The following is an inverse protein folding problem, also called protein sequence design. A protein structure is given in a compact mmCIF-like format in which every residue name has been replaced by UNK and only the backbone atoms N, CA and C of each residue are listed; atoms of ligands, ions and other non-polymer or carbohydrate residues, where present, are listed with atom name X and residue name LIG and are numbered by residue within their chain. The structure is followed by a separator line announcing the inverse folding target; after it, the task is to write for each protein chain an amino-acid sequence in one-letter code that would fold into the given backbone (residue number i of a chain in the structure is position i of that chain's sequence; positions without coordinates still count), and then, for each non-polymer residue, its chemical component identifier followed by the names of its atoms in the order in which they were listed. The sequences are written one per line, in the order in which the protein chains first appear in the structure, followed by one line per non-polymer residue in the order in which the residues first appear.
data_IF_049491079398
#
_entry.id   IF_049491079398
#
_cell.length_a   1.000
_cell.length_b   1.000
_cell.length_c   1.000
_cell.angle_alpha   90.00
_cell.angle_beta   90.00
_cell.angle_gamma   90.00
#
_symmetry.space_group_name_H-M   'P 1'
#
loop_
_entity.id
_entity.type
_entity.pdbx_description
1 polymer ?
#
# COMPACT_ATOMS: atom_id res chain seq x y z
N UNK A 1 18.78 16.92 54.16
CA UNK A 1 17.75 16.96 52.78
C UNK A 1 17.52 15.11 52.77
N UNK A 2 17.23 14.73 53.76
CA UNK A 2 16.38 13.20 53.84
C UNK A 2 15.45 13.12 53.50
N UNK A 3 15.04 12.57 52.02
CA UNK A 3 13.67 11.79 52.18
C UNK A 3 13.87 10.37 52.25
N UNK A 4 12.80 9.90 52.85
CA UNK A 4 12.52 8.67 54.00
C UNK A 4 11.96 7.84 53.06
N UNK A 5 12.60 6.80 51.91
CA UNK A 5 12.10 6.00 51.37
C UNK A 5 10.97 5.48 52.24
N UNK A 6 9.29 5.33 51.51
CA UNK A 6 8.36 4.85 52.34
C UNK A 6 7.97 4.45 51.43
N UNK A 7 8.02 2.24 51.69
CA UNK A 7 7.40 1.35 51.36
C UNK A 7 6.27 1.64 51.35
N UNK A 8 5.57 1.58 52.08
CA UNK A 8 3.78 1.87 52.52
C UNK A 8 3.20 2.31 51.38
N UNK A 9 4.12 3.79 51.08
CA UNK A 9 3.13 4.63 49.65
C UNK A 9 3.28 3.59 48.37
N UNK A 10 4.57 3.21 48.10
CA UNK A 10 4.45 2.64 46.49
C UNK A 10 3.60 1.17 46.67
N UNK A 11 3.59 0.78 48.09
CA UNK A 11 2.36 -0.28 47.76
C UNK A 11 1.03 0.18 47.84
N UNK A 12 0.57 1.27 48.32
CA UNK A 12 -0.70 2.04 48.31
C UNK A 12 -0.60 2.54 46.95
N UNK A 13 0.19 2.86 45.94
CA UNK A 13 -0.04 3.72 45.02
C UNK A 13 -0.36 2.49 43.92
N UNK A 14 0.37 1.44 43.59
CA UNK A 14 0.54 0.14 42.53
C UNK A 14 -0.57 -0.60 43.08
N UNK A 15 -1.09 -0.72 44.34
CA UNK A 15 -2.94 -0.99 44.11
C UNK A 15 -4.11 -0.38 43.84
N UNK A 16 -3.43 1.10 43.64
CA UNK A 16 -4.67 2.02 43.06
C UNK A 16 -4.40 1.91 41.57
N UNK A 17 -3.44 1.66 41.36
CA UNK A 17 -3.36 1.16 39.49
C UNK A 17 -3.85 0.43 39.10
N UNK A 18 -3.55 -1.02 39.96
CA UNK A 18 -4.35 -2.23 39.38
C UNK A 18 -5.53 -2.51 40.22
N UNK A 19 -6.56 -1.54 40.63
CA UNK A 19 -7.17 -1.34 41.24
C UNK A 19 -8.52 -0.41 40.69
N UNK A 20 -7.77 1.08 40.41
CA UNK A 20 -8.83 1.62 39.95
C UNK A 20 -8.35 2.00 37.93
N UNK A 21 -7.49 1.44 37.37
CA UNK A 21 -7.22 1.88 36.00
C UNK A 21 -8.39 0.51 35.50
N UNK A 22 -9.60 1.48 34.93
CA UNK A 22 -10.59 0.60 33.53
C UNK A 22 -9.42 0.43 33.01
N UNK A 23 -9.30 -1.27 32.68
CA UNK A 23 -8.81 -1.66 31.61
C UNK A 23 -9.72 -1.42 30.33
N UNK A 24 -8.58 -0.48 29.65
CA UNK A 24 -9.21 0.25 28.71
C UNK A 24 -9.09 -1.23 27.63
N UNK A 25 -10.18 -1.38 27.17
CA UNK A 25 -9.93 -2.82 26.50
C UNK A 25 -9.10 -3.15 25.26
N UNK A 26 -8.29 -3.49 25.05
CA UNK A 26 -7.82 -3.29 23.17
C UNK A 26 -9.22 -3.06 22.10
N UNK A 27 -8.87 -1.91 21.81
CA UNK A 27 -10.26 -2.06 20.47
C UNK A 27 -9.94 -3.39 19.99
N UNK A 28 -11.95 -3.80 19.84
CA UNK A 28 -11.93 -4.85 18.89
C UNK A 28 -11.06 -5.32 17.69
N UNK A 29 -10.38 -6.06 17.42
CA UNK A 29 -9.71 -5.94 16.10
C UNK A 29 -10.64 -6.16 15.37
N UNK A 30 -10.51 -4.73 13.89
CA UNK A 30 -11.14 -4.11 13.54
C UNK A 30 -11.56 -5.18 12.79
N UNK A 31 -13.28 -5.36 12.52
CA UNK A 31 -13.37 -6.00 11.31
C UNK A 31 -12.52 -6.19 10.15
N UNK A 32 -12.69 -7.13 9.29
CA UNK A 32 -11.67 -7.23 8.59
C UNK A 32 -12.57 -6.57 7.43
N UNK A 33 -12.45 -4.90 7.07
CA UNK A 33 -13.14 -4.14 6.76
C UNK A 33 -12.48 -3.76 5.93
N UNK A 34 -12.59 -4.13 4.26
CA UNK A 34 -11.38 -3.52 3.49
C UNK A 34 -11.38 -2.23 3.74
N UNK A 35 -10.09 -1.96 3.39
CA UNK A 35 -9.39 -0.43 3.90
C UNK A 35 -10.33 0.53 2.93
N UNK A 36 -11.49 1.35 3.64
CA UNK A 36 -12.00 1.81 2.79
C UNK A 36 -10.52 3.29 2.21
N UNK A 37 -11.23 3.82 1.41
CA UNK A 37 -10.81 5.62 1.20
C UNK A 37 -10.80 6.04 2.26
N UNK A 38 -10.31 6.38 3.18
CA UNK A 38 -9.98 7.61 3.70
C UNK A 38 -9.50 8.54 3.70
N UNK A 39 -9.85 9.92 3.70
CA UNK A 39 -8.63 10.63 3.45
C UNK A 39 -7.20 11.01 4.00
N UNK A 40 -7.07 10.28 5.08
CA UNK A 40 -5.80 10.07 5.37
C UNK A 40 -5.01 9.06 4.85
N UNK A 41 -5.57 8.38 4.25
CA UNK A 41 -5.01 7.15 3.00
C UNK A 41 -4.83 7.73 1.62
N UNK A 42 -5.32 8.83 0.90
CA UNK A 42 -4.75 9.71 0.14
C UNK A 42 -3.56 10.79 0.37
N UNK A 43 -3.29 11.30 2.07
CA UNK A 43 -2.38 11.91 2.70
C UNK A 43 -1.24 11.21 2.06
N UNK A 44 -1.09 9.85 2.86
CA UNK A 44 -0.30 9.58 2.59
C UNK A 44 0.16 8.55 0.83
N UNK A 45 1.09 9.09 0.50
CA UNK A 45 0.96 9.11 -0.90
C UNK A 45 1.79 7.48 -0.61
N UNK A 46 0.80 6.76 -1.69
CA UNK A 46 1.31 5.32 -1.93
C UNK A 46 2.43 5.24 -1.88
N UNK A 47 3.46 4.37 -1.63
CA UNK A 47 4.79 4.41 -2.10
C UNK A 47 4.76 4.30 -3.60
N UNK A 48 5.14 4.98 -4.09
CA UNK A 48 5.51 5.10 -5.83
C UNK A 48 6.02 3.79 -6.15
N UNK A 49 4.85 2.77 -7.29
CA UNK A 49 5.54 1.51 -7.33
C UNK A 49 6.99 1.79 -8.11
N UNK A 50 7.58 1.52 -8.21
CA UNK A 50 8.99 1.42 -8.82
C UNK A 50 8.52 1.07 -10.81
N UNK A 51 9.47 2.31 -11.44
CA UNK A 51 9.90 2.05 -12.87
C UNK A 51 9.51 0.97 -13.32
N UNK A 52 10.22 -0.19 -12.87
CA UNK A 52 10.66 -1.34 -13.17
C UNK A 52 9.04 -2.52 -13.33
N UNK A 53 8.38 -2.32 -11.84
CA UNK A 53 7.80 -2.99 -10.98
C UNK A 53 6.07 -2.87 -12.43
N UNK A 54 6.13 -1.50 -13.08
CA UNK A 54 5.21 -0.81 -13.54
C UNK A 54 5.41 -1.50 -15.03
N UNK A 55 6.28 -1.48 -15.47
CA UNK A 55 6.95 -1.89 -16.49
C UNK A 55 6.67 -3.49 -16.94
N UNK A 56 7.27 -4.46 -16.12
CA UNK A 56 7.07 -5.61 -15.98
C UNK A 56 5.38 -6.02 -15.75
N UNK A 57 4.82 -5.25 -15.26
CA UNK A 57 3.28 -5.70 -15.43
C UNK A 57 2.92 -5.75 -16.54
N UNK A 58 2.94 -4.71 -17.81
CA UNK A 58 2.98 -4.47 -18.83
C UNK A 58 2.56 -5.61 -19.73
N UNK A 59 4.17 -5.93 -19.53
CA UNK A 59 4.41 -7.06 -20.63
C UNK A 59 3.86 -8.08 -20.06
N UNK A 60 4.36 -8.77 -18.82
CA UNK A 60 3.15 -10.00 -18.29
C UNK A 60 1.54 -9.88 -18.82
N UNK A 61 0.75 -8.73 -18.75
CA UNK A 61 -0.55 -8.78 -19.22
C UNK A 61 -0.59 -8.98 -20.53
N UNK A 62 0.62 -8.25 -21.31
CA UNK A 62 0.03 -8.57 -22.79
C UNK A 62 1.07 -9.98 -23.43
N UNK A 63 1.75 -10.44 -22.73
CA UNK A 63 2.37 -11.74 -23.09
C UNK A 63 1.26 -12.58 -22.93
N UNK A 64 0.39 -12.47 -21.61
CA UNK A 64 -0.52 -13.50 -21.18
C UNK A 64 -1.93 -13.50 -22.79
N UNK A 65 -2.06 -11.90 -22.98
CA UNK A 65 -3.16 -12.05 -24.31
C UNK A 65 -2.47 -12.44 -25.03
N UNK A 66 -1.57 -12.23 -25.81
CA UNK A 66 -1.01 -12.68 -27.29
C UNK A 66 -0.87 -14.43 -26.91
N UNK A 67 -0.40 -14.93 -25.60
CA UNK A 67 -0.76 -16.49 -25.84
C UNK A 67 -1.68 -16.73 -25.72
N UNK A 68 -2.72 -16.30 -24.98
CA UNK A 68 -4.24 -16.76 -25.33
C UNK A 68 -4.58 -15.99 -26.96
N UNK A 69 -4.16 -15.16 -27.22
CA UNK A 69 -4.95 -15.16 -28.67
C UNK A 69 -4.46 -16.28 -30.07
N UNK A 70 -2.99 -16.79 -29.68
CA UNK A 70 -1.82 -17.57 -30.23
C UNK A 70 -2.92 -18.89 -29.98
N UNK A 71 -3.42 -19.31 -28.84
CA UNK A 71 -4.06 -20.32 -28.33
C UNK A 71 -6.00 -20.70 -28.71
N UNK A 72 -6.28 -19.77 -29.15
CA UNK A 72 -7.47 -19.48 -29.83
C UNK A 72 -7.38 -19.29 -31.15
N UNK A 73 -6.42 -19.51 -31.65
CA UNK A 73 -6.43 -19.37 -33.38
C UNK A 73 -6.87 -18.25 -33.80
N UNK A 74 -6.75 -16.80 -33.12
CA UNK A 74 -7.54 -15.47 -33.37
C UNK A 74 -6.18 -14.48 -34.16
N UNK A 75 -6.08 -14.61 -35.09
CA UNK A 75 -4.75 -14.25 -35.52
C UNK A 75 -5.22 -12.64 -35.76
N UNK A 76 -6.59 -12.25 -35.87
CA UNK A 76 -6.85 -11.03 -36.10
C UNK A 76 -6.61 -9.75 -34.89
N UNK A 77 -6.30 -10.86 -33.66
CA UNK A 77 -6.48 -9.75 -32.80
C UNK A 77 -4.51 -9.87 -32.50
N UNK A 78 -4.03 -10.45 -33.14
CA UNK A 78 -2.33 -10.08 -32.89
C UNK A 78 -1.83 -8.81 -33.00
N UNK A 79 -2.34 -7.99 -34.46
CA UNK A 79 -1.85 -6.77 -34.65
C UNK A 79 -2.27 -5.75 -33.83
N UNK A 80 -3.36 -6.16 -33.32
CA UNK A 80 -4.24 -5.10 -32.45
C UNK A 80 -3.46 -4.66 -31.01
N UNK A 81 -2.92 -6.05 -30.14
CA UNK A 81 -2.27 -6.38 -29.35
C UNK A 81 -1.04 -6.02 -29.17
N UNK A 82 -0.13 -5.93 -30.46
CA UNK A 82 1.05 -5.39 -30.64
C UNK A 82 0.78 -3.52 -30.79
N UNK A 83 0.01 -3.25 -31.08
CA UNK A 83 -0.25 -1.62 -31.85
C UNK A 83 -0.68 -1.24 -30.25
N UNK A 84 -1.41 -1.88 -29.34
CA UNK A 84 -1.67 -1.34 -28.05
C UNK A 84 -0.75 -1.27 -26.90
N UNK A 85 -0.37 -2.48 -27.42
CA UNK A 85 1.24 -2.57 -26.41
C UNK A 85 2.11 -1.77 -26.45
N UNK A 86 2.99 -0.85 -28.13
CA UNK A 86 3.29 0.16 -27.79
C UNK A 86 2.68 1.22 -27.91
N UNK A 87 1.82 1.43 -27.64
CA UNK A 87 0.79 2.71 -27.35
C UNK A 87 0.86 2.78 -26.07
N UNK A 88 0.80 1.56 -24.87
CA UNK A 88 0.73 1.73 -23.76
C UNK A 88 1.96 2.36 -23.04
N UNK A 89 3.03 1.12 -23.62
CA UNK A 89 4.47 1.63 -22.84
C UNK A 89 5.07 3.01 -23.50
N UNK A 90 4.75 3.54 -24.46
CA UNK A 90 4.64 5.17 -24.23
C UNK A 90 3.74 6.19 -23.62
N UNK A 91 2.75 5.44 -23.43
CA UNK A 91 2.47 6.48 -22.44
C UNK A 91 2.47 6.29 -21.28
N UNK A 92 2.82 4.86 -20.70
CA UNK A 92 3.44 4.82 -19.17
C UNK A 92 4.65 5.52 -19.50
N UNK A 93 5.63 5.23 -20.24
CA UNK A 93 6.77 5.83 -20.83
C UNK A 93 6.80 7.77 -19.97
N UNK A 94 6.35 8.36 -20.81
CA UNK A 94 5.45 10.44 -20.49
C UNK A 94 5.32 10.12 -19.32
N UNK A 95 3.99 9.52 -18.75
CA UNK A 95 3.47 9.58 -17.14
C UNK A 95 4.80 9.37 -16.52
N UNK A 96 5.46 8.58 -16.73
CA UNK A 96 6.98 8.00 -15.53
C UNK A 96 7.92 9.10 -15.80
N UNK A 97 8.25 10.09 -17.09
CA UNK A 97 8.56 11.18 -17.23
C UNK A 97 8.19 12.32 -16.14
N UNK A 98 6.86 12.49 -16.52
CA UNK A 98 6.10 13.45 -15.24
C UNK A 98 6.46 13.63 -14.28
N UNK A 99 6.20 12.13 -13.75
CA UNK A 99 6.38 11.83 -12.32
C UNK A 99 7.76 12.25 -11.50
N UNK A 100 8.74 11.43 -12.54
CA UNK A 100 9.85 11.97 -12.15
C UNK A 100 10.34 13.15 -12.15
N UNK A 101 9.84 14.46 -13.41
CA UNK A 101 10.19 15.36 -12.79
C UNK A 101 9.26 16.09 -11.82
N UNK A 102 8.24 15.62 -11.87
CA UNK A 102 7.54 16.17 -10.42
C UNK A 102 8.24 15.64 -9.02
N UNK A 103 8.49 15.00 -8.49
CA UNK A 103 9.07 14.23 -7.49
C UNK A 103 11.00 15.18 -7.33
N UNK A 104 11.44 15.53 -8.62
CA UNK A 104 12.37 16.27 -8.80
C UNK A 104 12.65 18.06 -8.35
N UNK A 105 11.03 18.39 -7.84
CA UNK A 105 10.98 19.76 -7.51
C UNK A 105 10.64 19.68 -6.11
#
# INVERSE_FOLDING_TARGET
MNDTFNPRRMMLSAAKKLLLEPTKAPPPPAPMSPPRLTSNLLEKPPMSRSRSAILDNLEEMYREAFDRAKTSGDETQLPALDFAYRREQLYFEILLDVRDAAERR
#
